data_IF_106457263888
#
_entry.id   IF_106457263888
#
_cell.length_a   1.000
_cell.length_b   1.000
_cell.length_c   1.000
_cell.angle_alpha   90.00
_cell.angle_beta   90.00
_cell.angle_gamma   90.00
#
_symmetry.space_group_name_H-M   'P 1'
#
loop_
_entity.id
_entity.type
_entity.pdbx_description
1 polymer ?
2 non-polymer ?
3 water ?
#
# COMPACT_ATOMS: atom_id res chain seq x y z
N UNK A 2 0.99 11.80 -17.53
CA UNK A 2 1.49 11.88 -16.16
C UNK A 2 0.61 12.93 -15.48
N UNK A 3 -0.05 12.54 -14.40
CA UNK A 3 -0.93 13.47 -13.70
C UNK A 3 -0.48 13.83 -12.30
N UNK A 4 -0.96 14.96 -11.81
CA UNK A 4 -0.66 15.38 -10.45
C UNK A 4 -1.45 14.45 -9.51
N UNK A 5 -2.46 13.79 -10.05
CA UNK A 5 -3.27 12.83 -9.30
C UNK A 5 -2.91 11.50 -9.94
N UNK A 6 -2.03 10.74 -9.28
CA UNK A 6 -1.61 9.46 -9.84
C UNK A 6 -2.72 8.43 -9.91
N UNK A 7 -3.64 8.47 -8.95
CA UNK A 7 -4.75 7.53 -8.94
C UNK A 7 -6.01 8.20 -8.47
N UNK A 8 -7.07 8.05 -9.26
CA UNK A 8 -8.37 8.60 -8.90
C UNK A 8 -9.44 7.53 -9.05
N UNK A 9 -10.21 7.32 -7.99
CA UNK A 9 -11.28 6.34 -8.01
C UNK A 9 -12.56 7.16 -8.02
N UNK A 10 -13.45 6.90 -8.96
CA UNK A 10 -14.71 7.64 -9.04
C UNK A 10 -15.91 6.73 -8.85
N UNK A 11 -16.77 7.09 -7.89
CA UNK A 11 -17.99 6.34 -7.58
C UNK A 11 -17.83 4.83 -7.80
N UNK A 12 -16.80 4.26 -7.19
CA UNK A 12 -16.51 2.84 -7.32
C UNK A 12 -17.50 1.96 -6.57
N UNK A 13 -17.98 0.93 -7.26
CA UNK A 13 -18.91 -0.04 -6.69
C UNK A 13 -18.32 -1.42 -6.92
N UNK A 14 -18.31 -2.24 -5.87
CA UNK A 14 -17.78 -3.58 -6.02
C UNK A 14 -18.71 -4.57 -5.36
N UNK A 15 -19.11 -5.58 -6.14
CA UNK A 15 -20.01 -6.63 -5.68
C UNK A 15 -19.33 -7.96 -5.91
N UNK A 16 -19.36 -8.83 -4.91
CA UNK A 16 -18.88 -10.19 -5.14
C UNK A 16 -19.52 -11.19 -4.18
N UNK A 17 -20.02 -12.30 -4.75
CA UNK A 17 -20.65 -13.32 -3.93
C UNK A 17 -22.10 -12.97 -3.59
N UNK A 18 -22.28 -12.42 -2.38
CA UNK A 18 -23.62 -12.03 -1.96
C UNK A 18 -23.65 -10.61 -1.41
N UNK A 19 -22.45 -10.02 -1.43
CA UNK A 19 -22.24 -8.77 -0.73
C UNK A 19 -21.87 -7.61 -1.64
N UNK A 20 -22.34 -6.43 -1.26
CA UNK A 20 -22.06 -5.19 -1.98
C UNK A 20 -20.94 -4.55 -1.15
N UNK A 21 -19.73 -5.04 -1.34
CA UNK A 21 -18.55 -4.59 -0.61
C UNK A 21 -18.26 -3.09 -0.63
N UNK A 22 -18.11 -2.53 -1.83
CA UNK A 22 -17.83 -1.10 -1.96
C UNK A 22 -19.06 -0.44 -2.57
N UNK A 23 -19.60 0.57 -1.92
CA UNK A 23 -20.81 1.22 -2.41
C UNK A 23 -20.66 2.65 -2.94
N UNK A 24 -19.85 2.83 -3.97
CA UNK A 24 -19.68 4.15 -4.57
C UNK A 24 -18.73 5.10 -3.86
N UNK A 25 -17.46 4.74 -3.76
CA UNK A 25 -16.50 5.59 -3.08
C UNK A 25 -15.67 6.40 -4.08
N UNK A 26 -15.14 7.53 -3.61
CA UNK A 26 -14.28 8.41 -4.42
C UNK A 26 -12.98 8.60 -3.64
N UNK A 27 -11.85 8.54 -4.33
CA UNK A 27 -10.54 8.72 -3.70
C UNK A 27 -9.57 9.31 -4.68
N UNK A 28 -8.59 10.05 -4.19
CA UNK A 28 -7.55 10.62 -5.03
C UNK A 28 -6.24 10.44 -4.30
N UNK A 29 -5.20 10.05 -5.02
CA UNK A 29 -3.88 9.86 -4.43
C UNK A 29 -2.94 10.79 -5.22
N UNK A 30 -2.64 11.98 -4.66
CA UNK A 30 -1.76 12.96 -5.33
C UNK A 30 -0.32 12.50 -5.42
N UNK A 31 0.35 12.92 -6.50
CA UNK A 31 1.74 12.57 -6.75
C UNK A 31 2.61 12.98 -5.57
N UNK A 32 3.50 12.07 -5.15
CA UNK A 32 4.41 12.35 -4.06
C UNK A 32 3.85 12.32 -2.65
N UNK A 33 2.57 11.95 -2.51
CA UNK A 33 1.97 11.91 -1.18
C UNK A 33 1.73 10.49 -0.68
N UNK A 34 1.43 10.39 0.61
CA UNK A 34 1.09 9.12 1.22
C UNK A 34 -0.37 9.30 1.58
N UNK A 35 -1.24 8.51 0.98
CA UNK A 35 -2.66 8.57 1.27
C UNK A 35 -3.04 7.28 1.98
N UNK A 36 -3.85 7.37 3.02
CA UNK A 36 -4.23 6.16 3.72
C UNK A 36 -5.74 5.96 3.76
N UNK A 37 -6.11 4.69 3.66
CA UNK A 37 -7.50 4.28 3.73
C UNK A 37 -7.55 3.47 5.01
N UNK A 38 -8.33 3.93 5.98
CA UNK A 38 -8.44 3.24 7.25
C UNK A 38 -9.88 2.84 7.53
N UNK A 39 -10.06 1.92 8.46
CA UNK A 39 -11.39 1.47 8.82
C UNK A 39 -11.30 0.13 9.53
N UNK A 40 -12.38 -0.26 10.19
CA UNK A 40 -12.41 -1.52 10.91
C UNK A 40 -12.36 -2.72 9.96
N UNK A 41 -12.07 -3.89 10.52
CA UNK A 41 -11.98 -5.10 9.72
C UNK A 41 -13.31 -5.38 9.01
N UNK A 42 -13.25 -5.60 7.70
CA UNK A 42 -14.46 -5.86 6.96
C UNK A 42 -15.07 -4.61 6.34
N UNK A 43 -14.36 -3.49 6.44
CA UNK A 43 -14.85 -2.23 5.89
C UNK A 43 -14.79 -2.24 4.36
N UNK A 44 -13.87 -3.03 3.80
CA UNK A 44 -13.73 -3.11 2.36
C UNK A 44 -12.39 -2.57 1.87
N UNK A 45 -11.43 -2.48 2.78
CA UNK A 45 -10.10 -1.96 2.44
C UNK A 45 -9.34 -2.78 1.40
N UNK A 46 -9.22 -4.08 1.61
CA UNK A 46 -8.51 -4.97 0.69
C UNK A 46 -9.25 -5.05 -0.64
N UNK A 47 -10.57 -5.03 -0.57
CA UNK A 47 -11.39 -5.09 -1.78
C UNK A 47 -11.07 -3.86 -2.63
N UNK A 48 -10.94 -2.70 -2.00
CA UNK A 48 -10.63 -1.48 -2.73
C UNK A 48 -9.32 -1.63 -3.49
N UNK A 49 -8.28 -2.11 -2.81
CA UNK A 49 -6.99 -2.30 -3.45
C UNK A 49 -7.05 -3.37 -4.53
N UNK A 50 -7.84 -4.41 -4.28
CA UNK A 50 -7.98 -5.50 -5.25
C UNK A 50 -8.64 -4.97 -6.52
N UNK A 51 -9.67 -4.16 -6.35
CA UNK A 51 -10.38 -3.59 -7.49
C UNK A 51 -9.38 -2.77 -8.31
N UNK A 52 -8.65 -1.88 -7.63
CA UNK A 52 -7.67 -1.04 -8.30
C UNK A 52 -6.67 -1.88 -9.08
N UNK A 53 -6.23 -3.00 -8.48
CA UNK A 53 -5.26 -3.89 -9.11
C UNK A 53 -5.92 -4.83 -10.13
N UNK A 54 -7.23 -4.73 -10.26
CA UNK A 54 -7.96 -5.58 -11.20
C UNK A 54 -8.07 -7.04 -10.77
N UNK A 55 -8.11 -7.28 -9.47
CA UNK A 55 -8.21 -8.64 -8.95
C UNK A 55 -9.67 -8.99 -8.66
N UNK A 56 -10.51 -7.97 -8.61
CA UNK A 56 -11.93 -8.17 -8.39
C UNK A 56 -12.60 -7.19 -9.35
N UNK A 57 -13.80 -7.53 -9.81
CA UNK A 57 -14.48 -6.67 -10.78
C UNK A 57 -15.17 -5.43 -10.21
N UNK A 58 -15.08 -4.34 -10.97
CA UNK A 58 -15.73 -3.08 -10.60
C UNK A 58 -17.00 -3.01 -11.44
N UNK A 59 -18.15 -3.21 -10.81
CA UNK A 59 -19.44 -3.19 -11.49
C UNK A 59 -19.86 -1.78 -11.90
N UNK A 60 -19.34 -0.78 -11.19
CA UNK A 60 -19.70 0.60 -11.50
C UNK A 60 -18.58 1.54 -11.10
N UNK A 61 -18.49 2.68 -11.78
CA UNK A 61 -17.45 3.65 -11.49
C UNK A 61 -16.17 3.41 -12.27
N UNK A 62 -15.16 4.26 -12.06
CA UNK A 62 -13.91 4.08 -12.76
C UNK A 62 -12.67 4.34 -11.91
N UNK A 63 -11.59 3.73 -12.34
CA UNK A 63 -10.30 3.84 -11.69
C UNK A 63 -9.40 4.45 -12.75
N UNK A 64 -8.84 5.62 -12.44
CA UNK A 64 -7.99 6.33 -13.38
C UNK A 64 -6.56 6.42 -12.87
N UNK A 65 -5.62 5.88 -13.64
CA UNK A 65 -4.20 5.89 -13.30
C UNK A 65 -3.53 6.89 -14.22
N UNK A 66 -2.90 7.91 -13.64
CA UNK A 66 -2.25 8.98 -14.39
C UNK A 66 -3.11 9.46 -15.55
N UNK A 67 -4.39 9.69 -15.26
CA UNK A 67 -5.30 10.18 -16.29
C UNK A 67 -5.92 9.13 -17.19
N UNK A 68 -5.43 7.90 -17.13
CA UNK A 68 -5.97 6.84 -17.97
C UNK A 68 -6.93 5.89 -17.25
N UNK A 69 -8.09 5.66 -17.85
CA UNK A 69 -9.10 4.77 -17.29
C UNK A 69 -8.56 3.35 -17.40
N UNK A 70 -8.29 2.71 -16.26
CA UNK A 70 -7.78 1.34 -16.25
C UNK A 70 -8.79 0.43 -15.58
N UNK A 71 -10.02 0.91 -15.47
CA UNK A 71 -11.10 0.16 -14.85
C UNK A 71 -11.27 -1.21 -15.48
N UNK A 72 -11.11 -2.25 -14.65
CA UNK A 72 -11.25 -3.63 -15.09
C UNK A 72 -10.22 -4.16 -16.08
N UNK A 73 -9.07 -3.49 -16.17
CA UNK A 73 -8.04 -3.98 -17.07
C UNK A 73 -7.41 -5.20 -16.42
N UNK A 74 -6.69 -6.01 -17.21
CA UNK A 74 -6.03 -7.21 -16.68
C UNK A 74 -5.03 -6.88 -15.57
N UNK A 75 -5.10 -7.63 -14.47
CA UNK A 75 -4.20 -7.41 -13.35
C UNK A 75 -2.75 -7.37 -13.80
N UNK A 76 -2.40 -8.24 -14.74
CA UNK A 76 -1.01 -8.31 -15.21
C UNK A 76 -0.62 -7.04 -15.99
N UNK A 77 -1.59 -6.41 -16.62
CA UNK A 77 -1.35 -5.18 -17.38
C UNK A 77 -1.14 -4.04 -16.38
N UNK A 78 -2.08 -3.91 -15.45
CA UNK A 78 -2.03 -2.88 -14.43
C UNK A 78 -0.71 -2.92 -13.67
N UNK A 79 -0.17 -4.11 -13.48
CA UNK A 79 1.10 -4.25 -12.78
C UNK A 79 2.22 -3.69 -13.66
N UNK A 80 2.18 -4.04 -14.94
CA UNK A 80 3.19 -3.57 -15.86
C UNK A 80 3.15 -2.06 -16.02
N UNK A 82 2.87 0.05 -13.76
CA UNK A 82 3.57 0.73 -12.69
C UNK A 82 2.92 0.70 -11.33
N UNK A 83 1.81 -0.01 -11.20
CA UNK A 83 1.13 -0.13 -9.91
C UNK A 83 1.59 -1.38 -9.18
N UNK A 84 2.35 -1.20 -8.10
CA UNK A 84 2.85 -2.30 -7.30
C UNK A 84 1.99 -2.50 -6.06
N UNK A 85 1.69 -3.76 -5.73
CA UNK A 85 0.88 -4.07 -4.57
C UNK A 85 1.58 -5.05 -3.63
N UNK A 86 1.70 -4.67 -2.37
CA UNK A 86 2.29 -5.52 -1.34
C UNK A 86 1.07 -5.92 -0.52
N UNK A 87 0.45 -7.06 -0.87
CA UNK A 87 -0.74 -7.62 -0.22
C UNK A 87 -0.51 -8.05 1.22
N UNK A 88 -1.61 -8.44 1.89
CA UNK A 88 -1.53 -8.93 3.26
C UNK A 88 -0.93 -10.32 3.20
N UNK A 89 -0.25 -10.72 4.26
CA UNK A 89 0.34 -12.04 4.29
C UNK A 89 1.84 -12.09 4.05
N UNK A 90 2.47 -10.91 4.03
CA UNK A 90 3.91 -10.82 3.83
C UNK A 90 4.37 -11.88 2.82
N UNK A 91 3.65 -11.98 1.71
CA UNK A 91 3.95 -12.96 0.68
C UNK A 91 5.38 -12.80 0.15
N UNK A 92 6.15 -13.87 0.29
CA UNK A 92 7.55 -13.90 -0.14
C UNK A 92 7.85 -15.32 -0.61
N UNK A 93 8.92 -15.50 -1.36
CA UNK A 93 9.29 -16.84 -1.81
C UNK A 93 10.39 -17.40 -0.93
N UNK A 94 10.01 -18.26 0.03
CA UNK A 94 10.93 -18.89 0.97
C UNK A 94 12.06 -19.72 0.37
N UNK A 95 11.81 -20.34 -0.78
CA UNK A 95 12.81 -21.17 -1.44
C UNK A 95 13.91 -20.34 -2.09
N UNK A 96 13.70 -19.03 -2.19
CA UNK A 96 14.70 -18.14 -2.78
C UNK A 96 15.29 -17.32 -1.66
N UNK A 97 16.57 -17.00 -1.75
CA UNK A 97 17.13 -16.21 -0.66
C UNK A 97 16.75 -14.73 -0.78
N UNK A 98 17.05 -13.97 0.29
CA UNK A 98 16.72 -12.55 0.30
C UNK A 98 17.16 -11.87 -1.00
N UNK A 99 18.38 -12.10 -1.46
CA UNK A 99 18.86 -11.47 -2.67
C UNK A 99 17.98 -11.74 -3.89
N UNK A 100 17.62 -13.01 -4.09
CA UNK A 100 16.79 -13.37 -5.22
C UNK A 100 15.40 -12.73 -5.16
N UNK A 101 14.81 -12.69 -3.96
CA UNK A 101 13.50 -12.07 -3.82
C UNK A 101 13.54 -10.60 -4.21
N UNK A 102 14.58 -9.88 -3.78
CA UNK A 102 14.69 -8.47 -4.13
C UNK A 102 14.85 -8.28 -5.63
N UNK A 105 12.16 -8.35 -8.37
CA UNK A 105 11.33 -7.17 -8.45
C UNK A 105 11.71 -6.27 -9.62
N UNK A 106 12.97 -6.34 -10.01
CA UNK A 106 13.46 -5.52 -11.13
C UNK A 106 13.60 -6.33 -12.41
N UNK A 107 12.71 -7.31 -12.59
CA UNK A 107 12.76 -8.17 -13.77
C UNK A 107 12.52 -7.45 -15.09
N UNK A 108 11.91 -6.28 -15.04
CA UNK A 108 11.60 -5.54 -16.26
C UNK A 108 12.17 -4.13 -16.31
N UNK A 109 13.41 -3.94 -15.86
CA UNK A 109 13.96 -2.60 -15.86
C UNK A 109 15.00 -2.26 -16.92
N UNK A 110 15.87 -3.20 -17.26
CA UNK A 110 16.90 -2.95 -18.26
C UNK A 110 17.92 -1.92 -17.77
N UNK A 111 17.63 -1.30 -16.63
CA UNK A 111 18.51 -0.31 -16.03
C UNK A 111 19.89 -0.93 -15.82
N UNK A 112 20.87 -0.08 -15.53
CA UNK A 112 22.22 -0.55 -15.27
C UNK A 112 22.67 0.05 -13.93
N UNK A 113 22.67 1.37 -13.86
CA UNK A 113 23.06 2.07 -12.65
C UNK A 113 21.88 2.15 -11.68
N UNK A 114 20.72 2.53 -12.21
CA UNK A 114 19.53 2.64 -11.39
C UNK A 114 19.34 1.43 -10.49
N UNK A 115 19.24 0.25 -11.11
CA UNK A 115 19.07 -0.98 -10.36
C UNK A 115 20.15 -1.10 -9.30
N UNK A 116 21.33 -0.59 -9.60
CA UNK A 116 22.45 -0.65 -8.66
C UNK A 116 22.17 0.25 -7.46
N UNK A 117 21.88 1.51 -7.76
CA UNK A 117 21.60 2.50 -6.73
C UNK A 117 20.39 2.12 -5.89
N UNK A 118 19.35 1.59 -6.54
CA UNK A 118 18.14 1.17 -5.82
C UNK A 118 18.42 0.02 -4.87
N UNK A 119 19.24 -0.93 -5.30
CA UNK A 119 19.55 -2.06 -4.45
C UNK A 119 20.29 -1.61 -3.20
N UNK A 120 21.21 -0.66 -3.37
CA UNK A 120 21.96 -0.15 -2.22
C UNK A 120 21.06 0.73 -1.35
N UNK A 121 20.13 1.45 -1.98
CA UNK A 121 19.22 2.30 -1.24
C UNK A 121 18.35 1.45 -0.32
N UNK A 122 17.94 0.28 -0.82
CA UNK A 122 17.11 -0.63 -0.04
C UNK A 122 17.91 -1.22 1.12
N UNK A 123 19.23 -1.25 0.95
CA UNK A 123 20.13 -1.78 1.97
C UNK A 123 20.13 -0.86 3.18
N UNK A 124 20.16 0.45 2.92
CA UNK A 124 20.15 1.43 4.00
C UNK A 124 18.77 1.47 4.66
N UNK A 125 17.73 1.15 3.89
CA UNK A 125 16.39 1.14 4.43
C UNK A 125 16.14 -0.10 5.27
N UNK A 126 16.75 -1.22 4.88
CA UNK A 126 16.57 -2.48 5.58
C UNK A 126 17.89 -3.15 5.94
N UNK A 127 18.63 -2.58 6.90
CA UNK A 127 19.91 -3.14 7.31
C UNK A 127 19.81 -4.64 7.62
N UNK A 128 18.77 -5.02 8.37
CA UNK A 128 18.55 -6.41 8.75
C UNK A 128 18.45 -7.34 7.55
N UNK A 129 17.95 -6.83 6.43
CA UNK A 129 17.81 -7.65 5.23
C UNK A 129 19.18 -7.89 4.60
N UNK A 130 20.00 -6.84 4.53
CA UNK A 130 21.35 -6.98 3.97
C UNK A 130 22.17 -7.87 4.89
N UNK A 131 21.74 -7.94 6.14
CA UNK A 131 22.42 -8.76 7.14
C UNK A 131 22.17 -10.23 6.82
N UNK A 132 21.16 -10.50 6.00
CA UNK A 132 20.81 -11.86 5.65
C UNK A 132 20.56 -11.99 4.15
N UNK A 133 21.38 -11.30 3.36
CA UNK A 133 21.26 -11.30 1.91
C UNK A 133 21.37 -12.68 1.26
N UNK A 134 22.35 -13.47 1.67
CA UNK A 134 22.55 -14.81 1.10
C UNK A 134 21.63 -15.85 1.74
N UNK A 135 20.92 -15.45 2.78
CA UNK A 135 20.01 -16.35 3.47
C UNK A 135 18.71 -16.49 2.67
N UNK A 136 18.08 -17.66 2.76
CA UNK A 136 16.83 -17.93 2.05
C UNK A 136 15.70 -17.19 2.72
N UNK A 137 14.55 -17.16 2.06
CA UNK A 137 13.38 -16.51 2.66
C UNK A 137 12.83 -17.59 3.56
N UNK A 138 11.59 -17.46 4.00
CA UNK A 138 11.01 -18.49 4.86
C UNK A 138 11.84 -18.86 6.08
N UNK A 139 13.00 -18.22 6.21
CA UNK A 139 13.89 -18.46 7.33
C UNK A 139 14.12 -17.13 8.06
N UNK A 140 13.32 -16.13 7.67
CA UNK A 140 13.39 -14.81 8.27
C UNK A 140 12.14 -14.68 9.14
N UNK A 141 12.13 -13.69 10.03
CA UNK A 141 10.97 -13.47 10.88
C UNK A 141 9.90 -12.79 10.04
N UNK A 142 8.64 -12.90 10.45
CA UNK A 142 7.56 -12.27 9.70
C UNK A 142 7.89 -10.81 9.47
N UNK A 143 8.54 -10.19 10.44
CA UNK A 143 8.91 -8.79 10.31
C UNK A 143 9.85 -8.60 9.14
N UNK A 144 10.86 -9.45 9.06
CA UNK A 144 11.85 -9.38 7.99
C UNK A 144 11.23 -9.71 6.64
N UNK A 145 10.35 -10.69 6.61
CA UNK A 145 9.69 -11.08 5.38
C UNK A 145 8.84 -9.92 4.86
N UNK A 146 8.16 -9.24 5.79
CA UNK A 146 7.33 -8.10 5.44
C UNK A 146 8.21 -7.04 4.79
N UNK A 148 10.97 -7.64 3.35
CA UNK A 148 11.46 -8.19 2.08
C UNK A 148 10.42 -7.95 0.99
N UNK A 149 9.15 -8.19 1.31
CA UNK A 149 8.05 -7.98 0.36
C UNK A 149 8.06 -6.53 -0.12
N UNK A 150 8.24 -5.61 0.82
CA UNK A 150 8.28 -4.19 0.49
C UNK A 150 9.51 -3.88 -0.37
N UNK A 151 10.65 -4.50 -0.05
CA UNK A 151 11.85 -4.27 -0.83
C UNK A 151 11.69 -4.71 -2.27
N UNK A 152 11.09 -5.87 -2.45
CA UNK A 152 10.86 -6.42 -3.79
C UNK A 152 10.05 -5.44 -4.64
N UNK A 153 8.99 -4.89 -4.06
CA UNK A 153 8.15 -3.94 -4.77
C UNK A 153 8.96 -2.71 -5.17
N UNK A 154 9.84 -2.27 -4.28
CA UNK A 154 10.65 -1.09 -4.56
C UNK A 154 11.58 -1.29 -5.75
N UNK A 156 11.10 -2.52 -8.40
CA UNK A 156 10.42 -2.35 -9.68
C UNK A 156 10.18 -0.87 -9.95
N UNK A 157 10.62 -0.02 -9.02
CA UNK A 157 10.46 1.42 -9.15
C UNK A 157 9.01 1.77 -9.49
N UNK A 158 8.08 1.43 -8.58
CA UNK A 158 6.63 1.66 -8.71
C UNK A 158 6.24 3.10 -8.97
N UNK A 159 5.21 3.30 -9.78
CA UNK A 159 4.71 4.64 -10.04
C UNK A 159 3.68 4.89 -8.94
N UNK A 160 3.19 3.81 -8.36
CA UNK A 160 2.23 3.86 -7.27
C UNK A 160 2.47 2.63 -6.40
N UNK A 161 2.85 2.85 -5.14
CA UNK A 161 3.09 1.72 -4.23
C UNK A 161 1.88 1.56 -3.31
N UNK A 164 -1.14 -3.27 1.81
CA UNK A 164 -2.30 -3.69 2.58
C UNK A 164 -1.84 -4.17 3.95
N UNK A 165 -2.18 -3.38 4.96
CA UNK A 165 -1.84 -3.64 6.35
C UNK A 165 -0.40 -4.10 6.55
N UNK A 166 0.56 -3.24 6.20
CA UNK A 166 2.00 -3.51 6.32
C UNK A 166 2.46 -3.83 7.74
N UNK A 167 1.72 -3.35 8.73
CA UNK A 167 2.12 -3.57 10.12
C UNK A 167 1.31 -4.62 10.87
N UNK A 168 0.39 -5.29 10.17
CA UNK A 168 -0.45 -6.31 10.80
C UNK A 168 0.35 -7.37 11.54
N UNK A 169 -0.03 -7.60 12.80
CA UNK A 169 0.62 -8.61 13.62
C UNK A 169 2.07 -8.42 14.03
N UNK A 170 2.65 -7.26 13.75
CA UNK A 170 4.03 -7.05 14.12
C UNK A 170 4.21 -6.49 15.52
N UNK A 171 5.41 -6.67 16.06
CA UNK A 171 5.74 -6.17 17.39
C UNK A 171 5.78 -4.66 17.31
N UNK A 172 5.39 -3.98 18.40
CA UNK A 172 5.39 -2.51 18.45
C UNK A 172 6.60 -1.87 17.79
N UNK A 173 7.78 -2.37 18.12
CA UNK A 173 9.01 -1.85 17.55
C UNK A 173 9.06 -2.03 16.03
N UNK A 174 8.53 -3.16 15.53
CA UNK A 174 8.51 -3.40 14.09
C UNK A 174 7.45 -2.51 13.45
N UNK A 175 6.31 -2.38 14.13
CA UNK A 175 5.24 -1.52 13.63
C UNK A 175 5.82 -0.13 13.43
N UNK A 176 6.55 0.35 14.42
CA UNK A 176 7.18 1.66 14.35
C UNK A 176 8.18 1.75 13.20
N UNK A 177 8.97 0.70 13.00
CA UNK A 177 9.95 0.72 11.94
C UNK A 177 9.30 0.64 10.55
N UNK A 178 8.19 -0.10 10.46
CA UNK A 178 7.46 -0.20 9.21
C UNK A 178 7.02 1.20 8.76
N UNK A 179 6.38 1.94 9.66
CA UNK A 179 5.90 3.28 9.33
C UNK A 179 7.01 4.27 9.05
N UNK A 180 8.15 4.11 9.71
CA UNK A 180 9.27 5.00 9.47
C UNK A 180 9.83 4.74 8.07
N UNK A 181 9.90 3.48 7.68
CA UNK A 181 10.41 3.14 6.35
C UNK A 181 9.46 3.65 5.27
N UNK A 182 8.16 3.57 5.54
CA UNK A 182 7.16 4.07 4.59
C UNK A 182 7.41 5.57 4.37
N UNK A 183 7.79 6.26 5.43
CA UNK A 183 8.07 7.70 5.35
C UNK A 183 9.34 7.98 4.52
N UNK A 184 10.38 7.17 4.76
CA UNK A 184 11.63 7.30 4.04
C UNK A 184 11.41 7.04 2.54
N UNK A 185 10.56 6.07 2.22
CA UNK A 185 10.27 5.74 0.83
C UNK A 185 9.59 6.93 0.17
N UNK A 186 8.60 7.50 0.85
CA UNK A 186 7.88 8.65 0.32
C UNK A 186 8.77 9.87 0.17
N UNK A 187 9.72 10.03 1.08
CA UNK A 187 10.64 11.17 1.03
C UNK A 187 11.50 11.13 -0.23
N UNK A 188 11.58 9.96 -0.86
CA UNK A 188 12.35 9.82 -2.08
C UNK A 188 11.47 10.13 -3.29
N UNK A 189 10.19 10.38 -3.04
CA UNK A 189 9.28 10.73 -4.11
C UNK A 189 8.17 9.74 -4.45
N UNK A 190 8.27 8.53 -3.94
CA UNK A 190 7.27 7.50 -4.21
C UNK A 190 5.87 7.80 -3.67
N UNK A 191 4.88 7.70 -4.55
CA UNK A 191 3.49 7.93 -4.18
C UNK A 191 2.98 6.63 -3.56
N UNK A 192 2.34 6.73 -2.40
CA UNK A 192 1.85 5.57 -1.68
C UNK A 192 0.37 5.59 -1.30
N UNK A 193 -0.29 4.44 -1.43
CA UNK A 193 -1.67 4.28 -1.01
C UNK A 193 -1.56 3.19 0.06
N UNK A 194 -1.77 3.60 1.31
CA UNK A 194 -1.64 2.72 2.46
C UNK A 194 -2.98 2.36 3.11
N UNK A 195 -3.28 1.07 3.17
CA UNK A 195 -4.49 0.59 3.81
C UNK A 195 -4.05 0.02 5.17
N UNK A 196 -4.70 0.47 6.24
CA UNK A 196 -4.32 0.02 7.57
C UNK A 196 -5.46 -0.09 8.56
N UNK A 197 -5.27 -0.97 9.52
CA UNK A 197 -6.23 -1.16 10.59
C UNK A 197 -5.67 -0.31 11.73
N UNK A 198 -4.35 -0.17 11.75
CA UNK A 198 -3.67 0.63 12.76
C UNK A 198 -3.79 2.07 12.29
N UNK A 199 -4.94 2.67 12.58
CA UNK A 199 -5.23 4.04 12.17
C UNK A 199 -4.26 5.08 12.70
N UNK A 200 -3.87 4.95 13.96
CA UNK A 200 -2.93 5.90 14.54
C UNK A 200 -1.62 5.92 13.75
N UNK A 201 -0.99 4.77 13.59
CA UNK A 201 0.26 4.71 12.86
C UNK A 201 0.11 5.22 11.44
N UNK A 202 -0.97 4.81 10.78
CA UNK A 202 -1.22 5.21 9.40
C UNK A 202 -1.43 6.72 9.26
N UNK A 203 -2.30 7.28 10.10
CA UNK A 203 -2.58 8.72 10.04
C UNK A 203 -1.36 9.57 10.40
N UNK A 204 -0.47 9.04 11.25
CA UNK A 204 0.72 9.80 11.63
C UNK A 204 1.73 9.98 10.49
N UNK A 205 1.74 9.05 9.54
CA UNK A 205 2.67 9.15 8.42
C UNK A 205 2.05 9.67 7.13
N UNK A 206 0.73 9.59 7.04
CA UNK A 206 0.03 10.01 5.84
C UNK A 206 -0.19 11.51 5.70
N UNK A 207 -0.38 11.94 4.44
CA UNK A 207 -0.68 13.33 4.15
C UNK A 207 -2.19 13.52 4.19
N UNK A 208 -2.90 12.51 3.69
CA UNK A 208 -4.35 12.55 3.59
C UNK A 208 -4.92 11.20 3.97
N UNK A 209 -6.13 11.19 4.50
CA UNK A 209 -6.75 9.94 4.88
C UNK A 209 -8.22 9.83 4.51
N UNK A 210 -8.70 8.60 4.41
CA UNK A 210 -10.10 8.32 4.10
C UNK A 210 -10.58 7.27 5.10
N UNK A 211 -11.73 7.50 5.70
CA UNK A 211 -12.27 6.57 6.68
C UNK A 211 -13.38 5.76 6.01
N UNK A 212 -13.12 4.47 5.81
CA UNK A 212 -14.07 3.56 5.19
C UNK A 212 -14.86 2.77 6.24
N UNK A 213 -16.18 2.84 6.15
CA UNK A 213 -17.06 2.12 7.07
C UNK A 213 -18.15 1.43 6.24
N UNK A 214 -18.17 0.11 6.29
CA UNK A 214 -19.12 -0.69 5.54
C UNK A 214 -19.25 -0.24 4.08
N UNK A 215 -18.13 -0.25 3.37
CA UNK A 215 -18.13 0.11 1.97
C UNK A 215 -18.32 1.55 1.56
N UNK A 216 -18.36 2.48 2.52
CA UNK A 216 -18.53 3.89 2.20
C UNK A 216 -17.56 4.78 2.96
N UNK A 217 -17.16 5.89 2.35
CA UNK A 217 -16.25 6.84 3.00
C UNK A 217 -17.12 7.76 3.85
N UNK A 218 -16.92 7.77 5.16
CA UNK A 218 -17.72 8.63 6.02
C UNK A 218 -17.00 9.92 6.37
N UNK A 219 -15.69 9.95 6.12
CA UNK A 219 -14.89 11.12 6.43
C UNK A 219 -13.57 11.05 5.70
N UNK A 220 -13.05 12.19 5.29
CA UNK A 220 -11.76 12.24 4.61
C UNK A 220 -11.14 13.59 4.93
N UNK A 221 -9.83 13.70 4.73
CA UNK A 221 -9.18 14.97 5.00
C UNK A 221 -7.72 14.84 5.35
N UNK A 222 -7.05 15.98 5.49
CA UNK A 222 -5.64 16.03 5.87
C UNK A 222 -5.46 15.12 7.09
N UNK A 223 -4.42 14.29 7.07
CA UNK A 223 -4.17 13.35 8.17
C UNK A 223 -4.11 13.96 9.56
N UNK A 224 -3.36 15.05 9.71
CA UNK A 224 -3.23 15.70 11.01
C UNK A 224 -4.60 16.12 11.53
N UNK A 225 -5.48 16.56 10.64
CA UNK A 225 -6.83 16.96 11.03
C UNK A 225 -7.72 15.78 11.44
N UNK A 226 -7.59 14.65 10.76
CA UNK A 226 -8.38 13.49 11.13
C UNK A 226 -8.01 13.00 12.53
N UNK A 227 -6.75 13.18 12.90
CA UNK A 227 -6.27 12.78 14.23
C UNK A 227 -6.91 13.64 15.33
N UNK A 228 -7.35 14.84 14.97
CA UNK A 228 -7.98 15.73 15.93
C UNK A 228 -9.49 15.68 15.86
N UNK A 229 -10.02 14.87 14.96
CA UNK A 229 -11.46 14.75 14.82
C UNK A 229 -11.96 13.84 15.95
N UNK A 230 -12.95 14.33 16.68
CA UNK A 230 -13.50 13.59 17.81
C UNK A 230 -14.04 12.22 17.46
N UNK A 232 -13.06 10.25 14.92
CA UNK A 232 -11.93 9.35 14.63
C UNK A 232 -11.30 8.90 15.95
N UNK A 233 -10.98 9.87 16.81
CA UNK A 233 -10.36 9.57 18.10
C UNK A 233 -11.12 8.55 18.92
N UNK A 234 -12.42 8.75 19.07
CA UNK A 234 -13.24 7.83 19.86
C UNK A 234 -13.49 6.50 19.16
N UNK A 235 -13.77 6.53 17.87
CA UNK A 235 -14.07 5.31 17.13
C UNK A 235 -12.86 4.50 16.68
N UNK A 236 -11.76 5.16 16.35
CA UNK A 236 -10.58 4.45 15.88
C UNK A 236 -9.32 4.58 16.71
N UNK A 237 -9.32 5.50 17.68
CA UNK A 237 -8.13 5.68 18.52
C UNK A 237 -8.37 5.46 20.02
N UNK A 238 -9.61 5.11 20.37
CA UNK A 238 -9.98 4.84 21.75
C UNK A 238 -9.93 5.99 22.74
N UNK A 239 -10.72 7.04 22.51
CA UNK A 239 -10.74 8.20 23.39
C UNK A 239 -12.13 8.53 23.90
N UNK A 240 -12.87 7.50 24.30
CA UNK A 240 -14.22 7.73 24.82
C UNK A 240 -14.18 7.58 26.33
#
# INVERSE_FOLDING_TARGET
XVSDIVLEVQSLHVYYGAIHAIKGIDLKVPRGQIVTLIGANGAGKTTTLSAIAGLVRAQKGKIIFNGQDITNKPAHVINRXGIALVPEGRRIFPELTVYENLXXGAYNRKDKEGIKRDLEWIFSLFPRLKERLKQLGGTLSGGEQQXLAIGRALXSRPKLLXXDEPSLGLAPILVSEVFEVIQKINQEGTTILLVEQNALGALKVAHYGYVLETGQIVLEGKASELLDNEXVRKAYLGVA
#
